data_IF_222387529793
#
_entry.id   IF_222387529793
#
_cell.length_a   1.000
_cell.length_b   1.000
_cell.length_c   1.000
_cell.angle_alpha   90.00
_cell.angle_beta   90.00
_cell.angle_gamma   90.00
#
_symmetry.space_group_name_H-M   'P 1'
#
loop_
_entity.id
_entity.type
_entity.pdbx_description
1 polymer ?
#
# COMPACT_ATOMS: atom_id res chain seq x y z
N UNK A 1 10.78 20.03 -23.42
CA UNK A 1 11.43 19.70 -21.90
C UNK A 1 10.43 19.74 -21.43
N UNK A 2 9.95 18.13 -20.98
CA UNK A 2 8.48 17.56 -20.45
C UNK A 2 8.77 18.37 -18.94
N UNK A 3 7.43 19.09 -18.53
CA UNK A 3 6.86 19.17 -16.98
C UNK A 3 7.04 18.08 -16.39
N UNK A 4 8.19 17.64 -15.95
CA UNK A 4 7.60 16.41 -14.34
C UNK A 4 6.62 16.99 -13.84
N UNK A 5 5.45 16.66 -13.82
CA UNK A 5 4.03 16.89 -13.05
C UNK A 5 4.35 16.27 -11.45
N UNK A 6 4.40 17.33 -10.72
CA UNK A 6 4.82 16.75 -8.99
C UNK A 6 3.62 15.26 -8.88
N UNK A 7 4.39 14.28 -8.73
CA UNK A 7 3.94 13.34 -8.28
C UNK A 7 3.88 13.46 -6.72
N UNK A 8 3.29 13.75 -6.13
CA UNK A 8 2.99 13.86 -4.58
C UNK A 8 3.15 12.75 -3.88
N UNK A 9 3.64 12.38 -2.65
CA UNK A 9 4.13 11.35 -1.75
C UNK A 9 3.37 10.31 -2.47
N UNK A 10 2.01 10.19 -2.38
CA UNK A 10 1.10 9.06 -2.40
C UNK A 10 1.60 8.50 -4.31
N UNK A 11 2.05 9.40 -5.09
CA UNK A 11 2.45 8.71 -6.36
C UNK A 11 3.98 8.19 -6.55
N UNK A 12 4.36 8.85 -5.22
CA UNK A 12 5.81 8.04 -5.11
C UNK A 12 5.87 6.75 -4.73
N UNK A 13 5.51 6.72 -3.10
CA UNK A 13 5.10 5.52 -2.23
C UNK A 13 3.79 4.20 -3.04
N UNK A 14 2.77 4.49 -3.59
CA UNK A 14 1.68 4.24 -4.13
C UNK A 14 1.99 4.45 -5.64
N UNK A 15 2.49 3.98 -6.57
CA UNK A 15 2.21 4.38 -8.22
C UNK A 15 0.80 4.19 -8.38
N UNK A 16 0.52 5.12 -9.10
CA UNK A 16 -1.07 5.39 -9.54
C UNK A 16 -1.64 4.55 -10.13
N UNK A 17 -1.31 3.56 -10.68
CA UNK A 17 -2.05 1.98 -10.71
C UNK A 17 -2.42 1.06 -9.36
N UNK A 18 -1.92 1.36 -8.50
CA UNK A 18 -2.00 0.91 -7.06
C UNK A 18 -3.38 1.58 -6.81
N UNK A 19 -2.90 3.41 -6.68
CA UNK A 19 -4.07 4.01 -5.74
C UNK A 19 -5.38 4.01 -6.57
N UNK A 20 -5.24 3.68 -7.65
CA UNK A 20 -6.54 3.26 -8.46
C UNK A 20 -7.25 2.20 -8.31
N UNK A 21 -6.41 0.92 -7.75
CA UNK A 21 -6.66 -0.55 -7.83
C UNK A 21 -7.32 -0.16 -6.39
N UNK A 22 -6.96 -0.35 -5.54
CA UNK A 22 -6.72 0.00 -3.69
C UNK A 22 -8.53 0.78 -3.79
N UNK A 23 -8.55 2.06 -4.19
CA UNK A 23 -9.52 2.66 -4.67
C UNK A 23 -10.82 1.65 -5.01
N UNK A 24 -10.70 1.17 -6.09
CA UNK A 24 -11.79 0.75 -6.40
C UNK A 24 -12.16 -0.44 -5.35
N UNK A 25 -11.18 -1.65 -4.85
CA UNK A 25 -11.15 -2.35 -3.85
C UNK A 25 -12.19 -1.73 -2.52
N UNK A 26 -11.26 -0.94 -2.19
CA UNK A 26 -12.27 -0.28 -1.37
C UNK A 26 -13.86 0.34 -1.41
N UNK A 27 -14.04 0.32 -2.73
CA UNK A 27 -15.18 1.23 -2.66
C UNK A 27 -16.23 -0.17 -2.87
N UNK A 28 -15.57 -1.45 -3.57
CA UNK A 28 -16.60 -2.68 -3.62
C UNK A 28 -16.72 -3.07 -2.05
N UNK A 29 -15.81 -2.87 -1.10
CA UNK A 29 -15.65 -4.08 0.32
C UNK A 29 -15.67 -5.18 0.15
N UNK A 30 -16.60 -6.18 0.79
CA UNK A 30 -16.37 -7.48 0.76
C UNK A 30 -17.20 -8.07 -0.34
N UNK A 31 -17.43 -7.15 -1.47
CA UNK A 31 -17.93 -7.82 -3.01
C UNK A 31 -16.78 -8.09 -3.36
N UNK A 32 -17.03 -9.45 -4.44
CA UNK A 32 -16.42 -10.16 -5.26
C UNK A 32 -16.60 -9.07 -6.86
N UNK A 33 -15.15 -8.29 -7.19
CA UNK A 33 -15.54 -7.58 -8.30
C UNK A 33 -14.79 -8.24 -9.37
N UNK A 34 -15.47 -8.47 -10.59
CA UNK A 34 -15.01 -8.91 -11.91
C UNK A 34 -13.49 -7.83 -12.51
N UNK A 35 -12.38 -8.41 -12.65
CA UNK A 35 -11.13 -7.28 -13.26
C UNK A 35 -11.69 -6.94 -14.25
N UNK A 36 -12.42 -7.04 -14.82
CA UNK A 36 -12.51 -6.12 -16.17
C UNK A 36 -13.57 -4.94 -15.80
N UNK A 37 -14.53 -5.12 -14.58
CA UNK A 37 -15.51 -3.66 -13.69
C UNK A 37 -14.43 -3.23 -13.49
N UNK A 38 -13.55 -3.99 -12.58
CA UNK A 38 -12.63 -3.02 -11.50
C UNK A 38 -11.63 -2.19 -12.63
N UNK A 39 -10.93 -3.07 -13.38
CA UNK A 39 -10.50 -2.15 -14.38
C UNK A 39 -11.08 -0.69 -15.58
N UNK A 40 -12.36 -1.44 -15.50
CA UNK A 40 -13.10 0.33 -16.33
C UNK A 40 -13.24 1.20 -15.13
N UNK A 41 -13.79 0.60 -14.03
CA UNK A 41 -14.15 1.85 -12.97
C UNK A 41 -12.62 2.71 -12.62
N UNK A 42 -11.75 1.60 -12.20
CA UNK A 42 -10.40 3.02 -12.45
C UNK A 42 -9.76 3.76 -13.62
N UNK A 43 -10.42 3.27 -14.20
CA UNK A 43 -9.62 3.93 -15.77
C UNK A 43 -8.82 3.46 -16.13
N UNK A 44 -8.19 2.48 -16.07
CA UNK A 44 -6.96 2.04 -16.27
C UNK A 44 -7.12 0.41 -17.52
N UNK A 45 -5.86 -0.33 -18.20
CA UNK A 45 -6.12 -1.45 -18.75
C UNK A 45 -6.50 -2.42 -17.73
N UNK A 46 -7.34 -3.65 -18.19
CA UNK A 46 -7.25 -4.93 -17.59
C UNK A 46 -6.12 -5.95 -17.10
N UNK A 47 -5.22 -5.53 -18.20
CA UNK A 47 -3.70 -6.02 -17.41
C UNK A 47 -2.64 -5.53 -16.34
N UNK A 48 -2.57 -4.44 -16.38
CA UNK A 48 -2.39 -3.41 -15.61
C UNK A 48 -2.98 -4.02 -14.48
N UNK A 49 -4.41 -3.56 -14.09
CA UNK A 49 -5.39 -3.90 -12.81
C UNK A 49 -5.26 -5.48 -12.63
N UNK A 50 -4.68 -6.27 -13.40
CA UNK A 50 -4.32 -7.99 -13.09
C UNK A 50 -3.10 -8.03 -12.60
N UNK A 51 -2.09 -6.97 -12.95
CA UNK A 51 -0.49 -7.36 -12.31
C UNK A 51 -0.28 -6.45 -11.37
N UNK A 52 -0.90 -5.64 -11.02
CA UNK A 52 -1.41 -4.85 -9.37
C UNK A 52 -1.89 -5.74 -8.68
N UNK A 53 -3.53 -6.00 -8.86
CA UNK A 53 -4.11 -6.91 -7.81
C UNK A 53 -3.49 -8.38 -7.28
N UNK A 54 -2.49 -8.90 -8.75
CA UNK A 54 -1.48 -10.57 -8.07
C UNK A 54 -0.50 -9.73 -7.46
N UNK A 55 -0.10 -8.34 -7.04
CA UNK A 55 1.06 -7.84 -6.71
C UNK A 55 0.34 -7.49 -4.72
N UNK A 56 -0.96 -7.34 -4.73
CA UNK A 56 -1.72 -6.85 -3.69
C UNK A 56 -2.40 -8.31 -3.27
N UNK A 57 -2.53 -9.05 -3.93
CA UNK A 57 -3.08 -10.56 -2.98
C UNK A 57 -1.92 -11.20 -2.97
N UNK A 58 -0.47 -11.39 -3.51
CA UNK A 58 0.93 -11.82 -3.03
C UNK A 58 1.02 -11.16 -1.86
N UNK A 59 0.84 -10.12 -1.24
CA UNK A 59 1.01 -9.24 -0.32
C UNK A 59 0.16 -9.26 1.19
N UNK A 60 -1.16 -10.36 0.80
CA UNK A 60 -2.24 -10.04 1.46
C UNK A 60 -3.06 -9.43 1.70
N UNK A 61 -3.04 -8.30 0.73
CA UNK A 61 -4.14 -7.08 0.84
C UNK A 61 -5.39 -7.82 0.26
N UNK A 62 -5.46 -8.46 -1.23
CA UNK A 62 -6.81 -8.79 -1.96
C UNK A 62 -6.52 -10.48 -2.01
N UNK A 63 -8.19 -10.74 -2.35
CA UNK A 63 -8.42 -12.30 -2.57
C UNK A 63 -8.55 -12.60 -3.73
N UNK A 64 -8.07 -13.68 -4.97
CA UNK A 64 -8.86 -13.80 -5.95
C UNK A 64 -9.13 -15.20 -6.17
N UNK A 65 -10.76 -15.03 -7.12
CA UNK A 65 -11.84 -16.05 -6.66
C UNK A 65 -12.31 -16.10 -8.13
N UNK A 66 -11.87 -17.78 -8.63
CA UNK A 66 -12.08 -17.57 -10.09
C UNK A 66 -12.85 -18.68 -10.41
N UNK A 67 -14.06 -18.28 -11.03
CA UNK A 67 -15.69 -18.85 -11.12
C UNK A 67 -15.60 -18.58 -13.01
N UNK A 68 -16.02 -20.25 -13.45
CA UNK A 68 -16.15 -20.10 -15.04
C UNK A 68 -15.20 -19.61 -15.90
N UNK A 69 -14.11 -19.81 -15.66
CA UNK A 69 -12.79 -19.00 -16.57
C UNK A 69 -12.87 -17.27 -16.19
N UNK A 70 -13.65 -16.78 -15.34
CA UNK A 70 -13.36 -15.01 -15.29
C UNK A 70 -12.79 -14.94 -13.48
N UNK A 71 -11.57 -14.34 -13.30
CA UNK A 71 -11.44 -13.58 -12.61
C UNK A 71 -12.12 -12.49 -11.22
N UNK A 72 -12.54 -12.85 -10.40
CA UNK A 72 -12.94 -11.85 -9.41
C UNK A 72 -12.17 -11.39 -8.68
N UNK A 73 -12.14 -10.13 -8.18
CA UNK A 73 -11.19 -10.11 -6.73
C UNK A 73 -11.73 -8.87 -5.55
N UNK A 74 -11.36 -9.28 -4.34
CA UNK A 74 -12.39 -8.48 -3.59
C UNK A 74 -10.70 -8.21 -2.50
N UNK A 75 -11.02 -7.02 -2.02
CA UNK A 75 -10.66 -6.51 -0.25
C UNK A 75 -10.24 -7.87 0.74
N UNK A 76 -8.64 -8.63 0.88
CA UNK A 76 -8.97 -9.32 2.12
C UNK A 76 -9.10 -9.05 3.44
N UNK A 77 -10.64 -9.10 3.98
CA UNK A 77 -11.01 -8.83 5.38
C UNK A 77 -10.01 -9.17 6.21
N UNK A 78 -9.17 -10.17 6.15
CA UNK A 78 -7.99 -10.45 7.23
C UNK A 78 -6.92 -9.35 7.50
N UNK A 79 -6.93 -8.75 6.44
CA UNK A 79 -5.61 -7.84 6.21
C UNK A 79 -5.61 -6.69 7.17
N UNK A 80 -4.82 -6.99 8.17
CA UNK A 80 -4.87 -5.54 9.31
C UNK A 80 -4.98 -4.44 8.69
N UNK A 81 -5.99 -3.61 9.58
CA UNK A 81 -6.42 -2.02 8.69
C UNK A 81 -7.08 -2.00 7.39
N UNK A 82 -7.43 -3.52 7.18
CA UNK A 82 -8.52 -3.13 5.91
C UNK A 82 -10.16 -2.71 6.46
N UNK A 83 -10.76 -1.76 5.96
CA UNK A 83 -11.99 -1.14 6.06
C UNK A 83 -12.85 -2.06 6.45
N UNK A 84 -12.93 -3.36 6.61
CA UNK A 84 -13.73 -4.28 6.84
C UNK A 84 -13.98 -4.74 7.59
N UNK A 85 -13.72 -4.41 9.39
CA UNK A 85 -14.43 -4.33 10.39
C UNK A 85 -14.78 -3.26 11.34
N UNK A 86 -16.24 -2.33 11.56
CA UNK A 86 -16.89 -1.45 11.83
C UNK A 86 -16.13 -1.14 13.96
N UNK A 87 -14.88 -2.02 14.06
CA UNK A 87 -14.53 -1.88 15.09
C UNK A 87 -12.86 -0.92 15.21
N UNK A 88 -12.34 -1.29 13.73
CA UNK A 88 -11.26 0.02 13.30
C UNK A 88 -11.69 1.48 13.24
N UNK A 89 -11.79 2.24 14.38
CA UNK A 89 -11.83 3.24 15.11
C UNK A 89 -11.68 3.91 13.77
N UNK A 90 -12.21 4.98 12.84
CA UNK A 90 -11.76 5.72 11.54
C UNK A 90 -10.44 6.99 11.74
N UNK A 91 -10.40 6.91 13.33
CA UNK A 91 -9.35 7.78 13.42
C UNK A 91 -7.89 7.09 14.11
N UNK A 92 -7.51 5.69 13.64
CA UNK A 92 -6.77 5.33 14.17
C UNK A 92 -5.53 5.96 13.04
N UNK A 93 -4.30 5.54 14.13
CA UNK A 93 -2.71 6.44 12.99
C UNK A 93 -2.42 5.64 11.93
N UNK A 94 -1.36 6.02 10.80
CA UNK A 94 -0.72 5.26 10.10
C UNK A 94 0.26 5.20 9.78
N UNK A 95 1.14 4.42 10.66
CA UNK A 95 2.57 4.31 10.70
C UNK A 95 3.22 4.09 9.45
N UNK A 96 4.44 4.80 9.12
CA UNK A 96 4.80 4.71 7.35
C UNK A 96 6.55 4.64 7.87
N UNK A 97 6.53 3.30 7.57
CA UNK A 97 8.13 3.20 7.21
C UNK A 97 8.96 3.40 5.63
N UNK A 98 9.76 4.13 5.77
CA UNK A 98 10.43 4.56 5.07
C UNK A 98 12.05 4.07 4.87
N UNK A 99 12.17 3.26 4.29
CA UNK A 99 14.04 2.87 4.50
C UNK A 99 14.65 3.72 3.00
N UNK A 100 15.43 4.23 2.87
CA UNK A 100 16.38 4.93 1.91
C UNK A 100 16.93 6.38 1.85
N UNK A 101 18.02 6.75 0.89
CA UNK A 101 17.96 8.16 0.51
C UNK A 101 17.02 9.27 0.82
N UNK A 102 16.63 9.48 1.77
CA UNK A 102 15.35 10.49 1.79
C UNK A 102 15.10 11.14 3.47
N UNK A 103 15.46 12.17 3.04
CA UNK A 103 15.24 13.02 4.52
C UNK A 103 13.51 13.83 4.89
N UNK A 104 13.43 13.52 6.35
CA UNK A 104 11.73 13.76 6.60
C UNK A 104 11.70 15.43 6.05
N UNK A 105 12.40 16.30 5.77
CA UNK A 105 12.38 17.47 4.93
C UNK A 105 11.91 17.06 3.50
N UNK A 106 12.44 16.19 2.72
CA UNK A 106 12.09 16.04 1.55
C UNK A 106 9.93 15.70 1.44
N UNK A 107 10.03 14.93 2.71
CA UNK A 107 8.80 13.71 2.90
C UNK A 107 7.71 15.01 3.65
N UNK A 108 8.39 16.00 4.58
CA UNK A 108 7.02 16.66 4.93
C UNK A 108 6.05 17.58 4.20
N UNK A 109 5.72 18.04 3.11
CA UNK A 109 4.73 18.24 2.48
C UNK A 109 4.19 17.23 2.26
N UNK A 110 4.84 16.23 1.11
CA UNK A 110 4.08 14.76 0.75
C UNK A 110 3.30 14.32 1.96
N UNK A 111 3.75 14.42 3.05
CA UNK A 111 2.79 13.56 4.15
C UNK A 111 1.75 14.57 4.32
N UNK A 112 2.22 15.89 4.97
CA UNK A 112 1.06 16.80 5.09
C UNK A 112 -0.24 16.37 4.11
N UNK A 113 -0.12 16.21 2.39
CA UNK A 113 -0.87 15.90 1.75
C UNK A 113 -1.43 14.77 1.87
N UNK A 114 -1.09 13.31 2.47
CA UNK A 114 -1.57 12.28 2.34
C UNK A 114 -2.19 12.17 3.63
N UNK A 115 -1.82 13.42 4.93
CA UNK A 115 -2.76 13.24 5.98
C UNK A 115 -4.25 13.61 5.76
N UNK A 116 -4.20 14.77 4.55
CA UNK A 116 -5.56 15.40 4.93
C UNK A 116 -6.27 14.92 3.60
N UNK A 117 -5.71 14.16 2.62
CA UNK A 117 -6.24 13.06 1.61
C UNK A 117 -7.01 12.11 2.43
N UNK A 118 -6.39 11.65 3.82
CA UNK A 118 -7.03 10.44 4.41
C UNK A 118 -7.70 10.59 5.60
N UNK A 119 -7.62 11.84 6.09
CA UNK A 119 -8.14 12.30 7.44
C UNK A 119 -7.64 11.91 8.48
N UNK A 120 -6.35 11.21 8.61
CA UNK A 120 -5.95 10.26 9.18
C UNK A 120 -4.26 11.21 9.69
N UNK A 121 -3.82 10.52 10.76
CA UNK A 121 -2.40 11.25 10.89
C UNK A 121 -1.22 9.78 10.37
N UNK A 122 -0.52 10.68 9.66
CA UNK A 122 0.51 9.64 9.41
C UNK A 122 1.91 9.54 10.07
N UNK A 123 2.45 8.60 10.74
CA UNK A 123 3.41 9.17 10.98
C UNK A 123 4.68 8.27 10.83
N UNK A 124 5.57 9.07 10.04
CA UNK A 124 6.48 8.35 9.22
C UNK A 124 8.05 7.89 10.20
N UNK A 125 8.31 7.19 9.77
CA UNK A 125 9.35 6.36 10.19
C UNK A 125 10.62 6.39 9.10
N UNK A 126 11.80 7.04 9.17
CA UNK A 126 12.87 7.16 8.06
C UNK A 126 13.63 6.60 8.80
N UNK A 127 14.62 5.78 8.12
CA UNK A 127 16.03 5.01 8.01
C UNK A 127 16.54 4.88 6.61
N UNK A 128 18.07 5.08 7.24
CA UNK A 128 18.66 4.54 6.29
C UNK A 128 18.90 3.35 5.84
N UNK A 129 19.43 2.55 5.11
CA UNK A 129 19.53 1.38 4.69
C UNK A 129 20.72 0.63 5.60
N UNK A 130 21.38 1.55 6.00
CA UNK A 130 22.69 0.67 7.13
C UNK A 130 21.71 0.32 8.24
N UNK A 131 21.20 1.62 8.87
CA UNK A 131 20.40 1.21 9.95
C UNK A 131 19.73 0.69 10.09
N UNK A 132 18.98 0.44 8.76
CA UNK A 132 17.34 -0.25 9.25
C UNK A 132 17.98 -2.04 8.88
N UNK A 133 19.18 -2.19 8.39
CA UNK A 133 19.86 -3.50 8.61
C UNK A 133 20.39 -3.55 9.96
N UNK A 134 21.22 -2.58 10.66
CA UNK A 134 21.93 -3.21 12.02
C UNK A 134 20.71 -2.84 12.89
N UNK A 135 19.82 -2.61 12.68
CA UNK A 135 18.35 -2.79 13.51
C UNK A 135 17.32 -3.99 13.71
N UNK A 136 17.44 -4.60 12.05
CA UNK A 136 16.98 -6.10 11.82
C UNK A 136 17.68 -6.91 12.43
N UNK A 137 19.04 -6.74 12.66
CA UNK A 137 19.65 -7.83 13.18
C UNK A 137 19.46 -8.17 15.22
N UNK A 138 19.13 -6.72 15.44
CA UNK A 138 18.23 -6.45 16.67
C UNK A 138 17.01 -7.34 17.42
N UNK A 139 16.81 -8.19 17.69
CA UNK A 139 15.59 -9.00 18.04
C UNK A 139 14.59 -8.49 18.86
N UNK A 140 14.41 -7.67 19.85
CA UNK A 140 13.56 -6.48 20.09
C UNK A 140 13.36 -5.15 19.96
N UNK A 141 13.93 -4.94 18.55
CA UNK A 141 13.42 -3.49 17.54
C UNK A 141 12.17 -3.48 16.99
N UNK A 142 11.80 -2.30 16.82
CA UNK A 142 10.35 -2.29 16.12
C UNK A 142 10.13 -2.40 14.92
N UNK A 143 11.59 -2.77 14.32
CA UNK A 143 12.20 -2.74 12.80
C UNK A 143 11.69 -4.09 12.67
N UNK A 144 12.37 -5.07 13.60
CA UNK A 144 12.63 -6.72 13.51
C UNK A 144 10.60 -6.90 13.61
N UNK A 145 10.14 -6.61 14.33
CA UNK A 145 8.80 -7.03 14.70
C UNK A 145 7.88 -6.11 13.40
N UNK A 146 8.02 -5.37 13.08
CA UNK A 146 7.32 -4.80 11.63
C UNK A 146 7.94 -5.97 10.42
N UNK A 147 9.13 -6.58 10.27
CA UNK A 147 9.69 -6.77 9.56
C UNK A 147 9.40 -8.72 9.73
N UNK A 148 9.02 -8.33 10.75
CA UNK A 148 8.65 -9.89 11.02
C UNK A 148 7.29 -10.51 10.96
N UNK A 149 6.35 -9.34 11.18
CA UNK A 149 4.97 -9.79 11.34
C UNK A 149 4.56 -8.97 9.76
N UNK A 150 3.18 -9.28 9.95
CA UNK A 150 2.36 -9.03 8.63
C UNK A 150 2.12 -7.26 8.19
N UNK A 151 3.01 -6.95 6.83
CA UNK A 151 3.48 -5.98 6.89
C UNK A 151 2.89 -5.76 5.03
N UNK A 152 2.56 -4.05 4.69
CA UNK A 152 2.30 -4.18 3.23
C UNK A 152 3.20 -3.19 2.53
N UNK A 153 4.02 -4.06 1.86
CA UNK A 153 4.91 -3.55 0.96
C UNK A 153 4.63 -2.58 -0.05
N UNK A 154 4.61 -1.36 0.29
CA UNK A 154 3.86 0.10 -0.62
C UNK A 154 5.45 0.35 -1.63
N UNK A 155 6.23 0.05 -1.66
CA UNK A 155 7.01 0.45 -3.16
C UNK A 155 8.49 -0.40 -2.67
N UNK A 156 9.10 -0.91 -3.68
CA UNK A 156 10.38 -1.86 -2.87
C UNK A 156 10.14 -3.54 -3.16
N UNK A 157 10.96 -4.36 -3.08
CA UNK A 157 11.05 -5.78 -2.92
C UNK A 157 11.62 -5.80 -0.95
N UNK A 158 11.11 -7.07 -0.54
CA UNK A 158 11.40 -7.28 0.69
C UNK A 158 12.95 -7.96 0.14
N UNK A 159 13.19 -8.55 -0.30
CA UNK A 159 14.38 -9.48 -0.98
C UNK A 159 15.71 -8.43 -1.39
N UNK A 160 15.25 -7.04 -1.89
CA UNK A 160 16.54 -6.10 -1.76
C UNK A 160 16.74 -5.51 -0.53
N UNK A 161 16.17 -6.03 1.10
CA UNK A 161 16.91 -5.72 2.50
C UNK A 161 17.00 -6.95 3.10
N UNK A 162 17.18 -8.55 2.34
CA UNK A 162 17.30 -9.19 3.12
C UNK A 162 18.85 -10.17 2.76
#
# INVERSE_FOLDING_TARGET
>A
MATARNKGMLGALLPQTRQLVLRELVRSGEEWVHIHALARNAGIHAANARRELRNLEAAGIAESNRVGGQVHFRLNPRCPGSFATGDTRADSDVDLMIVGDLSLKDLAAPIAEAQRELAREVNPSVYDVADYRERLDRTDSFIARVHRGERIILQGDSDELD
#
